data_IF_801445923801
#
_entry.id   IF_801445923801
#
_cell.length_a   1.000
_cell.length_b   1.000
_cell.length_c   1.000
_cell.angle_alpha   90.00
_cell.angle_beta   90.00
_cell.angle_gamma   90.00
#
_symmetry.space_group_name_H-M   'P 1'
#
loop_
_entity.id
_entity.type
_entity.pdbx_description
1 polymer ?
#
# COMPACT_ATOMS: atom_id res chain seq x y z
N UNK A 1 -0.11 -11.27 -4.42
CA UNK A 1 -1.62 -10.96 -5.36
C UNK A 1 -1.61 -8.90 -5.49
N UNK A 2 -1.23 -8.72 -6.83
CA UNK A 2 -0.96 -7.50 -7.06
C UNK A 2 -0.31 -6.77 -6.55
N UNK A 3 0.96 -7.63 -7.14
CA UNK A 3 2.19 -7.33 -6.96
C UNK A 3 2.96 -6.25 -7.36
N UNK A 4 2.29 -5.19 -7.99
CA UNK A 4 2.09 -4.13 -8.74
C UNK A 4 3.89 -4.26 -9.46
N UNK A 5 4.77 -3.56 -8.88
CA UNK A 5 5.70 -3.22 -9.24
C UNK A 5 7.06 -3.58 -8.65
N UNK A 6 6.71 -4.61 -7.90
CA UNK A 6 7.51 -5.43 -7.19
C UNK A 6 8.24 -4.87 -5.84
N UNK A 7 7.95 -3.86 -5.35
CA UNK A 7 8.05 -3.05 -3.95
C UNK A 7 8.20 -4.31 -2.92
N UNK A 8 7.10 -5.05 -2.33
CA UNK A 8 7.14 -6.17 -1.44
C UNK A 8 7.59 -6.78 -1.59
N UNK A 9 7.66 -7.79 -2.85
CA UNK A 9 8.01 -9.07 -3.68
C UNK A 9 9.38 -8.45 -3.09
N UNK A 10 10.19 -7.78 -3.33
CA UNK A 10 11.66 -7.59 -2.71
C UNK A 10 11.85 -7.72 -1.61
N UNK A 11 10.97 -7.55 -0.79
CA UNK A 11 11.83 -7.56 0.30
C UNK A 11 10.94 -9.11 1.15
N UNK A 12 10.09 -9.72 0.48
CA UNK A 12 9.95 -11.26 1.10
C UNK A 12 10.82 -11.97 0.11
N UNK A 13 11.66 -11.55 -0.92
CA UNK A 13 12.58 -12.10 -1.73
C UNK A 13 14.38 -12.25 -0.89
N UNK A 14 14.36 -11.16 -0.08
CA UNK A 14 15.37 -10.57 0.35
C UNK A 14 15.13 -11.37 1.84
N UNK A 15 13.58 -11.60 2.28
CA UNK A 15 14.01 -12.56 3.49
C UNK A 15 14.08 -13.82 3.14
N UNK A 16 14.45 -14.53 1.88
CA UNK A 16 14.47 -15.56 1.44
C UNK A 16 13.50 -16.44 0.85
N UNK A 17 12.20 -16.16 1.00
CA UNK A 17 11.50 -16.78 0.42
C UNK A 17 11.33 -16.94 -1.22
N UNK A 18 10.73 -17.69 -1.42
CA UNK A 18 9.88 -17.90 -2.91
C UNK A 18 9.04 -17.09 -3.29
N UNK A 19 8.67 -16.09 -4.22
CA UNK A 19 7.70 -15.30 -4.26
C UNK A 19 7.26 -15.14 -6.02
N UNK A 20 5.91 -15.88 -5.73
CA UNK A 20 4.89 -15.69 -7.01
C UNK A 20 4.23 -14.49 -7.14
N UNK A 21 4.27 -13.30 -7.60
CA UNK A 21 3.89 -12.40 -8.24
C UNK A 21 2.89 -12.19 -9.48
N UNK A 22 1.76 -11.86 -8.54
CA UNK A 22 0.18 -11.69 -9.62
C UNK A 22 -0.32 -10.59 -9.69
N UNK A 23 0.04 -9.85 -10.72
CA UNK A 23 -0.29 -8.36 -11.74
C UNK A 23 -1.00 -8.83 -12.82
N UNK A 24 -2.08 -8.04 -12.71
CA UNK A 24 -2.69 -7.79 -13.76
C UNK A 24 -2.21 -7.31 -15.34
N UNK A 25 -1.75 -5.96 -14.33
CA UNK A 25 -1.14 -4.86 -15.23
C UNK A 25 0.09 -5.09 -16.02
N UNK A 26 0.07 -5.12 -17.37
CA UNK A 26 1.32 -5.57 -17.80
C UNK A 26 2.89 -4.74 -18.02
N UNK A 27 2.50 -2.98 -17.37
CA UNK A 27 3.46 -2.15 -17.57
C UNK A 27 3.85 -2.61 -16.04
N UNK A 28 3.45 -2.68 -14.78
CA UNK A 28 3.65 -2.62 -13.24
C UNK A 28 4.42 -4.28 -13.47
N UNK A 29 4.14 -5.32 -14.06
CA UNK A 29 4.56 -6.44 -14.27
C UNK A 29 5.90 -6.56 -15.10
N UNK A 30 6.14 -5.62 -16.06
CA UNK A 30 7.29 -5.03 -16.98
C UNK A 30 8.27 -4.80 -15.68
N UNK A 31 7.92 -3.81 -15.13
CA UNK A 31 8.98 -3.16 -14.27
C UNK A 31 9.16 -3.99 -12.96
N UNK A 32 8.43 -5.31 -12.30
CA UNK A 32 8.74 -5.63 -11.51
C UNK A 32 9.64 -6.95 -12.06
N UNK A 33 9.58 -7.60 -13.23
CA UNK A 33 10.19 -8.28 -13.90
C UNK A 33 11.58 -7.80 -14.15
N UNK A 34 11.82 -6.41 -14.44
CA UNK A 34 13.25 -5.83 -14.70
C UNK A 34 13.79 -5.72 -13.53
N UNK A 35 13.23 -4.98 -12.50
CA UNK A 35 13.94 -5.01 -10.85
C UNK A 35 13.73 -6.06 -9.96
N UNK A 36 13.56 -6.99 -10.21
CA UNK A 36 13.52 -8.12 -9.55
C UNK A 36 14.56 -9.43 -10.16
N UNK A 37 15.03 -9.48 -11.60
CA UNK A 37 15.39 -9.90 -12.43
C UNK A 37 16.63 -11.25 -11.94
N UNK A 38 17.22 -10.18 -11.15
CA UNK A 38 18.69 -10.90 -10.09
C UNK A 38 18.15 -12.07 -9.14
N UNK A 39 16.75 -11.93 -9.41
CA UNK A 39 16.07 -13.08 -7.79
C UNK A 39 15.82 -14.09 -8.47
N UNK A 40 16.85 -15.15 -8.70
CA UNK A 40 15.91 -16.72 -9.40
C UNK A 40 14.65 -17.16 -8.65
N UNK A 41 14.75 -16.99 -7.11
CA UNK A 41 13.45 -17.52 -6.33
C UNK A 41 12.00 -16.21 -6.51
N UNK A 42 12.03 -15.56 -7.65
CA UNK A 42 10.96 -14.88 -8.28
C UNK A 42 10.12 -15.40 -9.46
N UNK A 43 8.64 -15.56 -9.60
CA UNK A 43 8.24 -15.99 -10.65
C UNK A 43 7.34 -14.67 -10.48
N UNK A 44 6.99 -14.09 -11.90
CA UNK A 44 6.09 -13.13 -12.56
C UNK A 44 4.58 -14.10 -13.23
N UNK A 45 3.62 -13.71 -12.90
CA UNK A 45 2.14 -14.09 -13.23
C UNK A 45 1.48 -13.67 -13.84
N UNK A 46 0.58 -12.84 -15.35
CA UNK A 46 -0.21 -12.16 -15.38
C UNK A 46 -1.83 -13.04 -15.17
N UNK A 47 -2.30 -12.46 -14.22
CA UNK A 47 -3.70 -12.99 -14.08
C UNK A 47 -4.27 -11.32 -12.91
N UNK A 48 -5.24 -12.17 -12.34
CA UNK A 48 -6.14 -10.95 -11.59
C UNK A 48 -6.32 -11.76 -10.15
N UNK A 49 -6.46 -11.14 -8.85
CA UNK A 49 -6.65 -11.68 -7.67
C UNK A 49 -7.58 -12.81 -7.64
N UNK A 50 -8.95 -12.86 -8.13
CA UNK A 50 -10.05 -13.53 -8.19
C UNK A 50 -9.71 -15.26 -9.18
N UNK A 51 -8.33 -15.12 -10.13
CA UNK A 51 -8.29 -16.11 -10.87
C UNK A 51 -6.64 -15.77 -11.01
N UNK A 52 -5.91 -16.43 -9.98
CA UNK A 52 -4.20 -16.72 -10.26
C UNK A 52 -4.13 -17.50 -11.30
N UNK A 53 -4.37 -18.34 -12.06
CA UNK A 53 -4.18 -19.54 -12.89
C UNK A 53 -3.13 -20.59 -11.87
N UNK A 54 -2.89 -20.48 -10.71
CA UNK A 54 -2.18 -21.17 -9.50
C UNK A 54 -2.67 -22.39 -9.37
N UNK A 55 -1.88 -23.49 -9.17
CA UNK A 55 -3.06 -24.86 -8.67
C UNK A 55 -3.26 -25.02 -7.12
N UNK A 56 -4.39 -25.78 -7.43
CA UNK A 56 -4.59 -25.79 -5.63
C UNK A 56 -3.73 -26.72 -4.90
N UNK A 57 -4.00 -25.90 -3.58
CA UNK A 57 -3.27 -26.14 -2.45
C UNK A 57 -1.98 -26.09 -2.71
N UNK A 58 -1.45 -24.99 -3.66
CA UNK A 58 0.37 -24.76 -3.97
C UNK A 58 0.55 -24.14 -3.10
N UNK A 59 0.56 -23.16 -2.84
CA UNK A 59 1.03 -21.80 -1.94
C UNK A 59 1.27 -21.58 0.23
N UNK A 60 1.80 -21.27 0.68
CA UNK A 60 2.30 -21.30 1.99
C UNK A 60 1.77 -20.26 2.67
N UNK A 61 1.61 -19.21 1.91
CA UNK A 61 1.00 -17.97 2.02
C UNK A 61 0.44 -16.98 1.05
N UNK A 62 -0.63 -16.14 1.54
CA UNK A 62 -0.84 -15.25 0.31
C UNK A 62 -0.87 -13.69 0.89
N UNK A 63 0.21 -13.35 0.22
CA UNK A 63 0.05 -11.83 0.69
C UNK A 63 -0.36 -10.61 -0.38
N UNK A 64 -0.95 -9.74 0.45
CA UNK A 64 -1.42 -8.44 -0.45
C UNK A 64 -1.22 -6.87 -0.05
N UNK A 65 -0.46 -6.66 -0.44
CA UNK A 65 0.31 -5.17 0.16
C UNK A 65 0.08 -4.38 -0.88
N UNK A 66 -1.40 -3.23 -0.58
CA UNK A 66 -1.85 -2.16 -0.62
C UNK A 66 -3.00 -2.13 -2.09
N UNK A 67 -3.36 -3.75 -2.26
CA UNK A 67 -4.20 -3.52 -3.71
C UNK A 67 -5.39 -4.26 -3.20
N UNK A 68 -5.75 -4.95 -1.57
CA UNK A 68 -7.05 -5.46 -1.44
C UNK A 68 -8.10 -4.98 -1.84
N UNK A 69 -8.56 -3.32 -1.76
CA UNK A 69 -9.49 -2.26 -2.00
C UNK A 69 -9.87 -2.34 -3.24
N UNK A 70 -9.34 -2.78 -4.44
CA UNK A 70 -9.22 -3.24 -5.82
C UNK A 70 -10.10 -4.51 -6.18
N UNK A 71 -10.08 -5.44 -5.30
CA UNK A 71 -10.31 -6.80 -5.47
C UNK A 71 -11.87 -7.10 -5.28
N UNK A 72 -12.74 -7.62 -5.79
CA UNK A 72 -13.89 -8.57 -5.31
C UNK A 72 -13.45 -9.15 -4.27
N UNK A 73 -14.06 -9.25 -2.83
CA UNK A 73 -13.29 -9.48 -1.82
C UNK A 73 -14.03 -11.20 -1.71
N UNK A 74 -15.16 -11.36 -2.12
CA UNK A 74 -15.68 -12.80 -2.10
C UNK A 74 -14.96 -14.23 -3.03
N UNK A 75 -14.84 -13.23 -4.44
CA UNK A 75 -14.19 -13.89 -5.38
C UNK A 75 -12.61 -14.40 -5.03
N UNK A 76 -12.27 -13.38 -4.14
CA UNK A 76 -10.76 -13.49 -4.17
C UNK A 76 -10.67 -14.05 -2.62
N UNK A 77 -11.56 -14.57 -1.59
CA UNK A 77 -11.73 -15.30 -0.79
C UNK A 77 -11.53 -16.36 -1.06
N UNK A 78 -12.33 -16.75 -2.23
CA UNK A 78 -12.75 -17.98 -2.45
C UNK A 78 -11.33 -18.59 -3.55
N UNK A 79 -10.45 -17.70 -4.20
CA UNK A 79 -9.62 -18.56 -4.97
C UNK A 79 -8.17 -18.28 -3.78
N UNK A 80 -8.02 -17.70 -3.03
CA UNK A 80 -7.22 -17.87 -1.52
C UNK A 80 -7.70 -19.52 -0.87
N UNK A 81 -8.92 -19.84 -0.56
CA UNK A 81 -9.27 -20.99 -0.46
C UNK A 81 -8.92 -21.92 -1.69
N UNK A 82 -8.93 -21.70 -2.55
CA UNK A 82 -8.16 -22.78 -3.55
C UNK A 82 -6.61 -23.15 -3.55
N UNK A 83 -6.25 -21.78 -3.20
CA UNK A 83 -5.03 -21.89 -4.30
C UNK A 83 -4.02 -22.27 -2.25
N UNK A 84 -4.42 -22.08 -1.18
CA UNK A 84 -4.01 -22.19 -0.26
C UNK A 84 -3.68 -23.91 0.21
N UNK A 85 -2.68 -24.08 0.76
CA UNK A 85 -2.20 -25.63 1.38
C UNK A 85 -3.05 -25.28 2.90
N UNK A 86 -3.62 -26.35 3.47
CA UNK A 86 -3.90 -26.67 4.50
C UNK A 86 -3.64 -25.55 5.76
N UNK A 87 -4.52 -24.97 6.47
CA UNK A 87 -3.88 -23.95 7.41
C UNK A 87 -2.87 -22.84 7.11
N UNK A 88 -2.97 -22.75 6.11
CA UNK A 88 -2.07 -21.51 5.37
C UNK A 88 -3.25 -20.19 5.51
N UNK A 89 -1.95 -18.71 5.95
CA UNK A 89 -2.94 -17.62 6.07
C UNK A 89 -2.85 -16.80 4.82
N UNK A 90 -3.37 -15.68 4.61
CA UNK A 90 -3.47 -14.55 4.40
C UNK A 90 -3.17 -13.79 5.23
N UNK A 91 -2.24 -12.38 4.12
CA UNK A 91 -1.66 -11.02 5.34
C UNK A 91 -2.18 -10.11 4.38
N UNK A 92 -2.98 -9.29 5.10
CA UNK A 92 -2.84 -8.27 4.38
C UNK A 92 -2.32 -6.96 4.50
N UNK A 93 -1.23 -5.83 4.22
CA UNK A 93 -0.94 -5.33 4.48
C UNK A 93 -1.10 -3.80 4.07
N UNK A 94 -1.05 -2.61 4.47
CA UNK A 94 -1.28 -1.55 4.26
C UNK A 94 -0.20 -0.39 5.33
N UNK A 95 0.78 0.70 4.09
CA UNK A 95 1.06 1.34 4.89
C UNK A 95 0.15 3.22 5.06
N UNK A 96 0.00 3.57 6.09
CA UNK A 96 -0.88 4.55 5.65
C UNK A 96 -0.56 5.91 6.82
N UNK A 97 -0.81 6.89 6.97
CA UNK A 97 -0.26 7.97 7.74
C UNK A 97 -0.31 7.74 8.96
N UNK A 98 0.23 8.10 10.17
CA UNK A 98 -0.23 8.46 11.47
C UNK A 98 -0.96 9.58 11.57
N UNK A 99 -2.07 9.55 11.24
CA UNK A 99 -3.69 10.57 11.58
C UNK A 99 -3.66 11.29 13.02
N UNK A 100 -2.88 10.38 13.54
CA UNK A 100 -2.86 10.93 15.10
C UNK A 100 -2.30 12.42 15.23
N UNK A 101 -0.61 12.25 14.46
CA UNK A 101 0.18 13.07 14.69
C UNK A 101 -0.07 14.57 14.27
N UNK A 102 0.38 15.47 15.09
CA UNK A 102 -0.07 17.08 14.32
C UNK A 102 0.74 17.13 13.35
N UNK A 103 1.73 16.77 12.50
CA UNK A 103 2.12 17.09 11.44
C UNK A 103 1.30 16.91 10.50
N UNK A 104 1.11 15.09 10.40
CA UNK A 104 -0.11 14.76 9.53
C UNK A 104 -1.36 15.04 9.42
N UNK A 105 -1.67 15.76 10.99
CA UNK A 105 -3.65 16.71 10.94
C UNK A 105 -3.53 17.79 9.94
N UNK A 106 -2.21 18.78 10.33
CA UNK A 106 -1.66 19.94 9.22
C UNK A 106 -1.98 19.51 7.93
N UNK A 107 -0.91 18.91 7.81
CA UNK A 107 -1.06 18.31 6.31
C UNK A 107 -2.34 18.25 5.73
N UNK A 108 -2.96 17.69 6.55
CA UNK A 108 -4.38 16.82 5.88
C UNK A 108 -5.49 18.08 5.68
N UNK A 109 -5.17 19.13 6.17
CA UNK A 109 -5.88 20.87 6.81
C UNK A 109 -5.10 21.39 5.03
N UNK A 110 -4.15 21.83 5.35
CA UNK A 110 -3.20 21.80 3.80
C UNK A 110 -3.88 21.28 2.70
N UNK A 111 -4.26 20.33 2.61
CA UNK A 111 -4.81 19.34 1.24
C UNK A 111 -6.39 19.30 1.64
N UNK A 112 -7.27 20.08 2.72
CA UNK A 112 -8.61 20.23 2.16
C UNK A 112 -8.89 21.03 2.24
N UNK A 113 -7.75 22.34 2.09
CA UNK A 113 -8.26 23.80 1.73
C UNK A 113 -7.53 24.48 0.64
N UNK A 114 -6.72 23.48 -0.13
CA UNK A 114 -6.44 23.81 -1.68
C UNK A 114 -6.34 22.86 -2.81
N UNK A 115 -6.58 20.57 -2.20
CA UNK A 115 -7.19 20.25 -2.90
C UNK A 115 -8.96 19.79 -2.74
N UNK A 116 -9.54 20.10 -3.61
CA UNK A 116 -10.98 20.17 -3.97
C UNK A 116 -11.71 18.73 -3.63
N UNK A 117 -10.48 17.65 -4.59
CA UNK A 117 -10.97 16.50 -4.51
C UNK A 117 -10.21 15.64 -3.44
N UNK A 118 -9.59 16.23 -2.22
CA UNK A 118 -9.05 15.31 -1.22
C UNK A 118 -10.49 14.76 -0.43
N UNK A 119 -10.10 13.58 -0.49
CA UNK A 119 -10.99 12.79 0.87
C UNK A 119 -10.39 12.09 1.54
N UNK A 120 -9.40 12.46 2.02
CA UNK A 120 -7.95 11.85 3.43
C UNK A 120 -7.16 11.25 2.50
N UNK A 121 -5.74 10.95 3.45
CA UNK A 121 -4.62 10.58 3.15
C UNK A 121 -4.88 8.84 2.15
N UNK A 122 -5.63 8.20 2.50
CA UNK A 122 -6.17 6.84 2.17
C UNK A 122 -7.27 7.11 0.74
N UNK A 123 -7.64 8.12 0.40
CA UNK A 123 -8.58 8.37 -0.52
C UNK A 123 -10.21 8.29 -0.45
N UNK A 124 -10.37 8.16 1.24
CA UNK A 124 -11.35 7.74 1.74
C UNK A 124 -11.69 6.09 1.66
N UNK A 125 -10.74 5.40 1.29
CA UNK A 125 -10.92 4.04 1.33
C UNK A 125 -10.22 3.42 2.77
N UNK A 126 -11.10 3.38 3.70
CA UNK A 126 -11.25 2.62 5.14
C UNK A 126 -11.83 1.51 5.04
N UNK A 127 -10.52 0.21 5.15
CA UNK A 127 -11.39 -0.88 5.42
C UNK A 127 -12.11 -1.27 6.03
N UNK A 128 -13.39 -1.32 6.61
CA UNK A 128 -13.74 -1.18 7.90
C UNK A 128 -13.13 -2.83 8.71
N UNK A 129 -13.84 -2.91 10.07
CA UNK A 129 -13.48 -3.93 10.82
C UNK A 129 -14.60 -5.47 10.05
N UNK A 130 -16.05 -5.15 9.20
CA UNK A 130 -16.62 -6.04 9.15
C UNK A 130 -16.43 -6.45 7.54
N UNK A 131 -15.67 -5.90 7.15
CA UNK A 131 -14.73 -6.38 6.22
C UNK A 131 -14.08 -7.11 6.01
N UNK A 132 -13.46 -7.04 7.23
CA UNK A 132 -12.13 -8.33 7.53
C UNK A 132 -12.97 -9.47 8.58
N UNK A 133 -13.84 -8.84 9.13
CA UNK A 133 -14.98 -9.97 9.56
C UNK A 133 -15.55 -10.85 8.83
N UNK A 134 -15.84 -10.35 7.45
CA UNK A 134 -16.54 -11.45 6.63
C UNK A 134 -15.19 -11.82 5.47
N UNK A 135 -14.24 -11.27 5.54
CA UNK A 135 -12.91 -12.02 4.65
C UNK A 135 -12.41 -12.94 5.65
N UNK A 136 -12.17 -13.23 6.68
CA UNK A 136 -11.54 -13.52 7.30
C UNK A 136 -12.31 -14.84 8.11
N UNK A 137 -12.10 -16.40 8.27
CA UNK A 137 -12.60 -17.47 8.66
C UNK A 137 -13.01 -17.23 10.17
N UNK A 138 -14.46 -17.38 10.36
CA UNK A 138 -15.13 -17.02 11.98
C UNK A 138 -15.08 -15.53 12.15
N UNK A 139 -14.12 -14.70 11.11
CA UNK A 139 -13.96 -13.22 11.50
C UNK A 139 -12.72 -13.41 12.77
N UNK A 140 -12.03 -14.59 12.80
CA UNK A 140 -10.69 -14.25 13.41
C UNK A 140 -9.34 -13.84 12.87
N UNK A 141 -8.65 -12.80 13.21
CA UNK A 141 -7.18 -12.46 12.27
C UNK A 141 -6.49 -11.74 13.56
N UNK A 142 -5.14 -12.18 13.21
CA UNK A 142 -4.11 -11.67 13.98
C UNK A 142 -3.94 -10.02 13.17
N UNK A 143 -4.26 -9.33 14.26
CA UNK A 143 -3.45 -7.61 14.37
C UNK A 143 -2.35 -6.88 14.41
N UNK A 144 -1.61 -6.41 13.91
CA UNK A 144 -0.36 -5.90 14.06
C UNK A 144 -0.16 -4.83 13.30
N UNK A 145 0.25 -3.29 14.46
CA UNK A 145 0.78 -2.27 13.16
C UNK A 145 1.82 -1.90 14.04
N UNK A 146 2.98 -1.54 13.47
CA UNK A 146 4.52 -0.91 13.22
C UNK A 146 4.46 0.04 12.91
N UNK A 147 5.23 0.79 13.94
CA UNK A 147 5.99 2.29 13.46
C UNK A 147 6.87 2.04 11.68
N UNK A 148 6.32 3.48 11.00
CA UNK A 148 7.50 2.94 9.87
C UNK A 148 7.69 4.18 9.68
N UNK A 149 7.91 5.34 10.21
CA UNK A 149 8.29 6.53 10.12
C UNK A 149 9.46 6.98 8.59
N UNK A 150 9.04 7.39 7.44
CA UNK A 150 9.32 8.36 6.53
C UNK A 150 10.50 9.30 6.71
N UNK A 151 11.68 9.41 6.45
CA UNK A 151 12.63 10.22 5.89
C UNK A 151 12.46 11.29 5.10
N UNK A 152 12.31 12.54 4.61
CA UNK A 152 12.09 13.26 3.16
C UNK A 152 13.04 14.49 3.59
N UNK A 153 13.97 14.66 2.39
CA UNK A 153 14.13 16.60 2.65
C UNK A 153 13.13 17.44 1.71
N UNK A 154 13.01 18.31 1.58
CA UNK A 154 12.49 19.69 0.93
C UNK A 154 11.84 18.59 -0.23
N UNK A 155 12.85 18.44 -1.10
CA UNK A 155 12.62 18.02 -2.95
C UNK A 155 11.48 16.98 -2.84
N UNK A 156 12.18 15.64 -2.09
CA UNK A 156 11.46 14.74 -1.99
C UNK A 156 9.74 14.49 -0.92
N UNK A 157 9.36 15.43 -0.15
CA UNK A 157 8.89 15.82 0.71
C UNK A 157 7.57 16.51 -0.02
N UNK A 158 8.19 17.95 -1.07
CA UNK A 158 6.98 18.28 -1.91
C UNK A 158 7.15 17.57 -2.95
N UNK A 159 7.83 16.37 -3.61
CA UNK A 159 7.72 15.49 -4.85
C UNK A 159 6.01 14.24 -4.40
N UNK A 160 6.46 13.88 -3.04
CA UNK A 160 5.80 13.43 -2.57
C UNK A 160 4.03 13.90 -2.17
N UNK A 161 4.00 15.49 -1.70
CA UNK A 161 2.66 15.46 -1.94
C UNK A 161 2.07 16.01 -3.00
N UNK A 162 2.98 16.46 -4.27
CA UNK A 162 2.41 16.62 -5.51
C UNK A 162 2.29 15.63 -5.92
N UNK A 163 2.85 14.48 -6.18
CA UNK A 163 2.82 13.53 -7.10
C UNK A 163 1.31 12.62 -6.85
N UNK A 164 0.34 12.85 -5.87
CA UNK A 164 -0.86 12.30 -5.52
C UNK A 164 -1.73 13.14 -6.35
N UNK A 165 -3.27 11.83 -7.08
CA UNK A 165 -3.98 12.45 -7.92
C UNK A 165 -4.71 13.73 -7.29
N UNK A 166 -5.03 13.71 -6.19
CA UNK A 166 -5.79 14.75 -5.92
C UNK A 166 -4.95 16.37 -5.47
N UNK A 167 -4.02 16.31 -6.04
CA UNK A 167 -2.60 17.42 -5.69
C UNK A 167 -3.08 18.73 -6.86
N UNK A 168 -3.03 19.89 -6.75
CA UNK A 168 -3.35 20.66 -7.46
C UNK A 168 -1.71 20.93 -8.59
N UNK A 169 -2.82 20.78 -10.09
CA UNK A 169 -1.38 20.66 -11.19
C UNK A 169 -0.71 22.34 -11.51
N UNK A 170 0.54 22.36 -12.14
CA UNK A 170 0.42 23.73 -12.12
C UNK A 170 0.03 24.70 -12.75
N UNK A 171 -1.20 24.27 -13.19
CA UNK A 171 -1.93 25.44 -14.02
C UNK A 171 -3.38 25.70 -12.96
N UNK A 172 -3.37 25.37 -11.80
CA UNK A 172 -4.65 25.27 -11.12
C UNK A 172 -4.32 26.60 -10.12
N UNK A 173 -5.08 27.17 -9.77
CA UNK A 173 -4.83 28.30 -9.06
C UNK A 173 -4.31 28.48 -7.66
N UNK A 174 -5.15 27.16 -7.33
CA UNK A 174 -4.12 26.70 -5.60
C UNK A 174 -2.42 26.36 -5.73
N UNK A 175 -2.06 25.97 -7.17
CA UNK A 175 -1.19 25.52 -7.00
C UNK A 175 -0.07 25.88 -6.03
N UNK A 176 0.60 27.02 -6.45
CA UNK A 176 1.62 28.18 -5.78
C UNK A 176 1.11 27.97 -3.94
N UNK A 177 -0.16 28.57 -3.83
CA UNK A 177 -0.93 27.91 -2.59
C UNK A 177 -0.69 26.84 -1.62
N UNK A 178 -0.59 25.45 -2.29
CA UNK A 178 -0.42 24.62 -2.19
C UNK A 178 0.90 24.69 -1.20
N UNK A 179 1.95 24.86 -2.87
CA UNK A 179 3.45 24.41 -2.08
C UNK A 179 3.41 25.23 -1.21
N UNK A 180 3.04 27.08 -1.35
CA UNK A 180 3.70 27.76 -0.12
C UNK A 180 3.52 27.38 1.39
N UNK A 181 2.28 26.55 1.37
CA UNK A 181 1.73 26.36 2.47
C UNK A 181 2.63 24.88 2.87
N UNK A 182 2.59 23.82 1.93
CA UNK A 182 3.75 22.87 2.25
C UNK A 182 5.40 23.11 2.85
N UNK A 183 5.32 23.93 2.53
CA UNK A 183 6.86 24.92 2.55
C UNK A 183 7.03 24.98 3.73
N UNK A 184 6.22 25.50 4.70
CA UNK A 184 5.71 26.15 5.75
C UNK A 184 5.79 25.13 7.00
N UNK A 185 4.70 24.17 6.45
CA UNK A 185 4.91 23.00 7.16
C UNK A 185 6.26 22.30 7.49
N UNK A 186 7.12 21.99 6.32
CA UNK A 186 8.27 21.80 6.22
C UNK A 186 9.14 22.49 7.01
N UNK A 187 9.37 23.57 7.53
CA UNK A 187 10.15 24.69 7.87
C UNK A 187 9.97 24.37 10.18
N UNK A 188 8.44 24.46 9.27
CA UNK A 188 7.83 23.56 11.42
C UNK A 188 8.13 22.25 11.78
N UNK A 189 8.21 21.56 10.88
CA UNK A 189 8.54 19.68 11.70
C UNK A 189 10.48 19.29 11.17
N UNK A 190 10.73 20.30 10.12
CA UNK A 190 12.43 19.70 9.44
C UNK A 190 13.12 20.03 10.92
N UNK A 191 13.99 19.08 11.10
CA UNK A 191 15.61 19.04 11.93
C UNK A 191 16.39 18.93 10.65
N UNK A 192 17.77 19.84 11.14
CA UNK A 192 18.74 19.75 9.66
C UNK A 192 18.36 19.76 8.55
N UNK A 193 17.67 20.19 7.67
CA UNK A 193 17.00 19.97 6.42
C UNK A 193 16.16 18.65 5.90
N UNK A 194 15.62 18.02 6.84
CA UNK A 194 14.94 16.62 6.85
C UNK A 194 13.79 16.95 7.71
N UNK A 195 12.55 16.43 7.37
CA UNK A 195 11.27 16.07 8.17
C UNK A 195 11.18 14.53 8.34
N UNK A 196 10.52 13.66 9.04
CA UNK A 196 9.84 12.67 9.36
C UNK A 196 8.84 12.30 9.36
N UNK A 197 8.17 12.18 8.57
CA UNK A 197 6.32 11.99 8.19
C UNK A 197 6.04 10.67 9.08
N UNK A 198 5.15 10.59 10.24
CA UNK A 198 5.08 9.39 10.84
C UNK A 198 4.14 8.53 9.86
N UNK A 199 4.24 7.37 9.92
CA UNK A 199 3.56 6.48 9.30
C UNK A 199 3.70 5.15 9.64
N UNK A 200 2.76 4.19 9.37
CA UNK A 200 2.15 2.48 9.97
C UNK A 200 2.01 1.90 9.47
N UNK A 201 2.82 0.93 9.45
CA UNK A 201 2.39 -0.53 8.80
C UNK A 201 1.17 -1.41 9.68
N UNK A 202 0.04 -1.30 9.01
CA UNK A 202 -0.39 -2.49 9.19
C UNK A 202 -0.79 -3.91 8.56
N UNK A 203 -0.51 -4.83 9.25
CA UNK A 203 -1.11 -6.14 8.84
C UNK A 203 -2.03 -7.04 9.67
N UNK A 204 -2.65 -7.46 8.81
CA UNK A 204 -3.96 -8.43 9.35
C UNK A 204 -4.26 -9.35 9.04
N UNK A 205 -3.84 -10.76 9.26
CA UNK A 205 -3.18 -12.40 9.20
C UNK A 205 -4.51 -13.42 9.76
N UNK A 206 -4.59 -14.33 8.72
CA UNK A 206 -5.68 -15.21 9.52
C UNK A 206 -6.12 -15.85 7.85
N UNK A 207 -6.49 -17.38 8.48
CA UNK A 207 -7.07 -18.24 7.72
C UNK A 207 -8.53 -17.27 6.99
N UNK A 208 -9.02 -18.12 5.47
CA UNK A 208 -9.93 -17.22 5.22
C UNK A 208 -11.08 -18.76 4.98
#
# INVERSE_FOLDING_TARGET
IGSGTGIFSRQLLDSGLHVIGVEPNDDMRKMAEQSLKRYPRFQSIKATAENTTLKENSVDLVTVAQAFHWFDKEAFKIECQRILKQKANVALVWNSRDVTSPLIKENAEICQKTCPTFKGFSGGIDETPEVFNSFFKDGKYEFKEYQNDLLFDYESFLGRNLSVSYAPKENDEQHKNFIFLLSELFEKYSKNGKIVLPNLTRSYMGNV
#
